data_IF_763328843466
#
_entry.id   IF_763328843466
#
_cell.length_a   1.000
_cell.length_b   1.000
_cell.length_c   1.000
_cell.angle_alpha   90.00
_cell.angle_beta   90.00
_cell.angle_gamma   90.00
#
_symmetry.space_group_name_H-M   'P 1'
#
loop_
_entity.id
_entity.type
_entity.pdbx_description
1 polymer ?
#
# COMPACT_ATOMS: atom_id res chain seq x y z
N UNK A 1 2.19 24.43 -27.78
CA UNK A 1 1.66 22.71 -27.99
C UNK A 1 1.36 22.95 -25.84
N UNK A 2 -0.47 22.53 -25.76
CA UNK A 2 -0.62 22.69 -24.38
C UNK A 2 0.40 21.50 -23.38
N UNK A 3 1.16 21.91 -22.08
CA UNK A 3 1.92 20.98 -21.42
C UNK A 3 0.39 20.33 -21.01
N UNK A 4 0.98 18.55 -20.88
CA UNK A 4 0.05 17.39 -20.06
C UNK A 4 -0.25 17.86 -19.27
N UNK A 5 -1.47 17.55 -18.73
CA UNK A 5 -1.34 17.83 -17.23
C UNK A 5 -1.68 16.16 -16.24
N UNK A 6 -1.26 16.21 -15.12
CA UNK A 6 -1.14 14.67 -14.80
C UNK A 6 -1.37 14.56 -13.23
N UNK A 7 -2.60 14.07 -12.88
CA UNK A 7 -3.01 13.79 -11.44
C UNK A 7 -2.23 13.00 -10.76
N UNK A 8 -1.62 13.05 -9.71
CA UNK A 8 -1.10 11.72 -8.89
C UNK A 8 -1.35 11.58 -7.55
N UNK A 9 -1.67 10.41 -6.85
CA UNK A 9 -2.30 10.04 -5.52
C UNK A 9 -0.96 9.54 -5.19
N UNK A 10 -0.39 10.18 -4.11
CA UNK A 10 -0.05 9.35 -2.88
C UNK A 10 -0.81 8.66 -1.74
N UNK A 11 -1.04 7.36 -1.90
CA UNK A 11 -2.04 6.69 -0.78
C UNK A 11 -0.63 6.16 0.73
N UNK A 12 -1.03 7.31 1.87
CA UNK A 12 -0.30 6.90 2.79
C UNK A 12 -0.22 5.84 3.78
N UNK A 13 0.18 5.99 4.56
CA UNK A 13 -0.59 5.46 6.01
C UNK A 13 -1.86 5.99 7.04
N UNK A 14 -1.98 7.08 6.86
CA UNK A 14 -2.62 8.07 7.38
C UNK A 14 -3.48 9.25 6.46
N UNK A 15 -2.94 9.17 5.00
CA UNK A 15 -3.65 10.01 4.38
C UNK A 15 -3.13 9.92 3.18
N UNK A 16 -4.13 10.25 2.35
CA UNK A 16 -4.03 10.34 0.48
C UNK A 16 -3.63 11.55 0.36
N UNK A 17 -2.45 11.92 -0.28
CA UNK A 17 -2.38 13.08 -1.10
C UNK A 17 -2.33 13.32 -2.68
N UNK A 18 -2.97 13.97 -2.93
CA UNK A 18 -3.23 14.31 -4.13
C UNK A 18 -2.85 15.73 -4.83
N UNK A 19 -2.05 15.32 -5.89
CA UNK A 19 -1.16 16.34 -6.49
C UNK A 19 -1.88 16.63 -8.27
N UNK A 20 -2.12 17.90 -8.84
CA UNK A 20 -2.05 17.94 -10.05
C UNK A 20 -0.59 18.83 -10.72
N UNK A 21 0.11 18.64 -11.72
CA UNK A 21 1.08 18.43 -12.16
C UNK A 21 0.53 18.79 -13.88
N UNK A 22 1.27 20.46 -14.04
CA UNK A 22 1.52 20.34 -15.31
C UNK A 22 3.11 19.96 -15.71
N UNK A 23 3.36 19.13 -16.88
CA UNK A 23 4.56 18.54 -17.29
C UNK A 23 4.89 19.70 -18.65
N UNK A 24 6.28 20.13 -18.35
CA UNK A 24 6.69 21.10 -19.29
C UNK A 24 8.13 20.98 -19.30
N UNK A 25 8.60 21.97 -19.37
CA UNK A 25 10.04 22.34 -19.09
C UNK A 25 10.48 22.21 -18.32
N UNK A 26 9.80 22.27 -17.16
CA UNK A 26 9.75 21.98 -15.79
C UNK A 26 8.22 20.97 -15.33
N UNK A 27 8.29 20.48 -14.36
CA UNK A 27 7.44 20.35 -13.80
C UNK A 27 7.12 21.37 -12.79
N UNK A 28 5.48 21.89 -12.81
CA UNK A 28 5.03 22.38 -12.27
C UNK A 28 3.30 22.11 -11.50
N UNK A 29 4.09 22.60 -9.93
CA UNK A 29 2.25 21.72 -8.96
C UNK A 29 1.47 22.93 -9.45
N UNK A 30 0.25 22.36 -9.72
CA UNK A 30 -1.09 23.31 -9.93
C UNK A 30 -1.79 23.78 -9.01
N UNK A 31 -2.09 22.36 -7.85
CA UNK A 31 -2.96 22.25 -7.17
C UNK A 31 -2.19 21.11 -6.19
N UNK A 32 -2.31 21.00 -4.40
CA UNK A 32 -2.63 19.44 -3.66
C UNK A 32 -3.56 19.70 -2.79
N UNK A 33 -4.35 18.31 -2.94
CA UNK A 33 -5.09 18.29 -1.35
C UNK A 33 -4.68 16.81 -1.00
N UNK A 34 -4.87 17.04 0.83
CA UNK A 34 -4.30 15.86 1.69
C UNK A 34 -6.08 15.63 2.20
N UNK A 35 -6.04 14.56 2.69
CA UNK A 35 -7.37 13.70 2.77
C UNK A 35 -6.77 13.09 4.04
N UNK A 36 -7.20 12.89 4.90
CA UNK A 36 -6.97 11.95 6.13
C UNK A 36 -8.13 11.14 6.35
N UNK A 37 -7.24 10.21 6.62
CA UNK A 37 -8.60 8.79 6.98
C UNK A 37 -7.66 7.82 8.84
N UNK A 38 -8.17 7.01 8.85
CA UNK A 38 -7.71 6.52 10.66
C UNK A 38 -7.00 5.33 10.22
N UNK A 39 -5.86 5.49 11.00
CA UNK A 39 -5.43 4.07 10.97
C UNK A 39 -5.72 3.22 12.80
N UNK A 40 -6.25 2.10 12.66
CA UNK A 40 -6.60 1.29 13.39
C UNK A 40 -5.51 0.79 14.18
N UNK A 41 -4.87 1.02 15.42
CA UNK A 41 -3.94 -0.32 16.14
C UNK A 41 -4.75 -0.64 17.27
N UNK A 42 -4.43 -2.06 16.99
CA UNK A 42 -5.10 -3.53 17.63
C UNK A 42 -4.12 -3.71 19.00
N UNK A 43 -5.01 -4.37 20.13
CA UNK A 43 -3.91 -4.86 21.27
C UNK A 43 -2.95 -5.54 20.84
N UNK A 44 -3.82 -6.69 19.91
CA UNK A 44 -3.01 -7.94 19.48
C UNK A 44 -2.13 -8.17 18.55
N UNK A 45 -1.56 -6.55 18.38
CA UNK A 45 -0.43 -6.08 17.08
C UNK A 45 -0.88 -6.19 15.68
N UNK A 46 -2.44 -6.33 15.76
CA UNK A 46 -2.99 -5.45 14.50
C UNK A 46 -2.62 -4.18 13.83
N UNK A 47 -2.62 -4.07 12.92
CA UNK A 47 -2.42 -2.39 12.16
C UNK A 47 -3.43 -2.53 11.09
N UNK A 48 -4.70 -1.70 11.24
CA UNK A 48 -5.60 -1.84 10.03
C UNK A 48 -5.89 -0.69 9.45
N UNK A 49 -6.50 -0.80 8.57
CA UNK A 49 -7.03 0.59 7.31
C UNK A 49 -8.01 -0.37 6.82
N UNK A 50 -9.35 0.88 6.50
CA UNK A 50 -10.30 0.54 5.63
C UNK A 50 -10.38 1.17 4.64
N UNK A 51 -10.06 0.24 3.41
CA UNK A 51 -9.92 0.14 1.69
C UNK A 51 -11.05 1.43 1.18
N UNK A 52 -12.21 1.31 1.94
CA UNK A 52 -13.17 2.06 1.03
C UNK A 52 -12.93 3.79 1.33
N UNK A 53 -12.07 4.00 2.51
CA UNK A 53 -11.65 4.98 2.99
C UNK A 53 -10.11 5.82 2.11
N UNK A 54 -9.54 4.67 1.81
CA UNK A 54 -8.83 5.32 0.50
C UNK A 54 -9.46 6.04 -1.05
N UNK A 55 -10.54 5.38 -1.22
CA UNK A 55 -10.88 5.35 -2.17
C UNK A 55 -11.50 6.47 -2.09
N UNK A 56 -12.38 6.90 -0.95
CA UNK A 56 -12.94 8.22 -0.41
C UNK A 56 -12.18 9.32 -0.64
N UNK A 57 -10.73 8.98 -0.08
CA UNK A 57 -9.52 10.15 0.21
C UNK A 57 -9.18 10.75 -1.35
N UNK A 58 -9.06 9.67 -2.18
CA UNK A 58 -8.56 9.78 -3.82
C UNK A 58 -9.79 10.61 -4.23
N UNK A 59 -11.14 10.18 -4.11
CA UNK A 59 -12.29 11.26 -4.82
C UNK A 59 -12.55 12.33 -4.06
N UNK A 60 -12.37 12.94 -2.70
CA UNK A 60 -12.07 14.06 -2.38
C UNK A 60 -10.91 14.87 -2.59
N UNK A 61 -9.99 14.19 -2.95
CA UNK A 61 -8.92 15.03 -3.04
C UNK A 61 -8.64 15.51 -4.56
N UNK A 62 -9.10 14.48 -5.59
CA UNK A 62 -9.62 14.79 -6.64
C UNK A 62 -10.31 15.90 -6.86
N UNK A 63 -11.75 16.00 -6.34
CA UNK A 63 -12.82 16.99 -6.35
C UNK A 63 -11.86 18.53 -5.98
N UNK A 64 -11.40 18.43 -4.34
CA UNK A 64 -10.58 19.20 -4.13
C UNK A 64 -9.39 20.46 -4.87
N UNK A 65 -8.90 19.50 -5.43
CA UNK A 65 -7.88 20.07 -6.55
C UNK A 65 -8.07 20.64 -7.64
N UNK A 66 -9.57 20.00 -8.59
CA UNK A 66 -10.08 20.12 -9.51
C UNK A 66 -10.81 21.96 -9.18
N UNK A 67 -11.48 21.75 -8.27
CA UNK A 67 -11.99 23.19 -7.63
C UNK A 67 -10.98 24.44 -7.60
N UNK A 68 -10.11 23.89 -6.80
CA UNK A 68 -8.70 24.78 -6.54
C UNK A 68 -8.09 25.44 -7.71
N UNK A 69 -7.98 24.15 -8.75
CA UNK A 69 -7.54 24.81 -10.29
C UNK A 69 -8.84 25.51 -11.35
N UNK A 70 -10.31 25.32 -10.96
CA UNK A 70 -10.84 25.37 -11.73
C UNK A 70 -10.84 24.84 -12.92
N UNK A 71 -10.27 23.78 -13.07
CA UNK A 71 -10.02 23.20 -14.87
C UNK A 71 -10.89 22.13 -14.83
N UNK A 72 -11.27 21.76 -16.39
CA UNK A 72 -12.29 20.78 -16.40
C UNK A 72 -11.40 19.41 -16.51
N UNK A 73 -12.34 17.74 -15.67
CA UNK A 73 -11.55 16.86 -15.94
C UNK A 73 -10.85 16.53 -16.99
N UNK A 74 -12.18 16.53 -18.15
CA UNK A 74 -11.40 15.94 -19.70
C UNK A 74 -9.80 17.02 -19.65
N UNK A 75 -9.31 18.10 -19.34
CA UNK A 75 -8.00 18.58 -19.26
C UNK A 75 -6.94 17.78 -18.82
N UNK A 76 -7.38 16.37 -17.84
CA UNK A 76 -6.38 15.67 -17.20
C UNK A 76 -5.88 14.66 -18.10
N UNK A 77 -4.68 14.60 -18.67
CA UNK A 77 -3.88 13.93 -19.40
C UNK A 77 -3.90 12.02 -19.34
N UNK A 78 -4.03 12.22 -17.84
CA UNK A 78 -3.83 10.71 -17.06
C UNK A 78 -3.53 10.65 -15.58
N UNK A 79 -3.36 9.58 -15.11
CA UNK A 79 -3.27 9.47 -13.23
C UNK A 79 -2.15 8.48 -12.67
N UNK A 80 -1.65 8.95 -12.19
CA UNK A 80 -0.73 8.00 -11.65
C UNK A 80 -0.74 7.88 -9.97
N UNK A 81 -0.59 6.69 -9.37
CA UNK A 81 -0.39 6.51 -7.96
C UNK A 81 0.77 5.63 -7.80
N UNK A 82 1.11 6.25 -6.61
CA UNK A 82 1.85 5.99 -5.30
C UNK A 82 1.45 5.53 -4.47
N UNK A 83 1.27 4.25 -3.65
CA UNK A 83 0.73 3.61 -2.13
C UNK A 83 1.72 2.81 -1.14
N UNK A 84 1.72 2.90 0.08
CA UNK A 84 2.13 2.59 0.57
C UNK A 84 2.68 0.79 0.06
N UNK A 85 3.64 0.44 1.26
CA UNK A 85 3.95 -1.41 0.43
C UNK A 85 3.60 -2.07 1.54
N UNK A 86 3.61 -3.34 1.19
CA UNK A 86 3.49 -4.83 2.00
C UNK A 86 2.16 -4.46 2.92
N UNK A 87 1.09 -3.82 2.09
CA UNK A 87 -0.65 -4.15 3.03
C UNK A 87 -1.00 -5.57 2.37
N UNK A 88 -2.13 -5.97 3.09
CA UNK A 88 -2.65 -7.02 2.32
C UNK A 88 -3.96 -7.53 2.44
N UNK A 89 -4.87 -7.41 1.65
CA UNK A 89 -6.41 -7.31 1.39
C UNK A 89 -7.02 -8.71 0.93
N UNK A 90 -7.76 -9.21 1.91
CA UNK A 90 -8.57 -10.48 1.24
C UNK A 90 -9.44 -9.62 0.14
N UNK A 91 -9.61 -9.98 -0.58
CA UNK A 91 -11.20 -9.84 -1.50
C UNK A 91 -12.00 -10.83 -2.17
N UNK A 92 -12.87 -10.68 -2.06
CA UNK A 92 -13.96 -11.43 -2.82
C UNK A 92 -13.45 -11.78 -4.67
N UNK A 93 -14.59 -12.53 -4.99
CA UNK A 93 -14.59 -12.52 -6.28
C UNK A 93 -15.17 -11.73 -7.34
N UNK A 94 -15.67 -10.55 -6.54
CA UNK A 94 -15.91 -9.63 -7.27
C UNK A 94 -15.00 -8.26 -6.94
N UNK A 95 -14.10 -8.53 -6.07
CA UNK A 95 -13.02 -7.38 -5.57
C UNK A 95 -13.74 -6.63 -4.45
N UNK A 96 -14.33 -7.08 -3.89
CA UNK A 96 -14.71 -6.16 -2.42
C UNK A 96 -13.79 -6.85 -1.37
N UNK A 97 -13.29 -5.91 -0.66
CA UNK A 97 -12.59 -6.49 0.49
C UNK A 97 -13.49 -7.32 1.78
N UNK A 98 -12.85 -8.04 2.03
CA UNK A 98 -13.88 -9.16 3.61
C UNK A 98 -13.52 -8.94 4.54
N UNK A 99 -12.17 -8.12 4.82
CA UNK A 99 -12.00 -6.95 6.13
C UNK A 99 -11.15 -6.21 5.33
N UNK A 100 -10.73 -5.35 6.90
CA UNK A 100 -10.37 -4.18 6.93
C UNK A 100 -8.59 -4.55 6.58
N UNK A 101 -7.78 -3.94 5.73
CA UNK A 101 -6.46 -4.39 5.08
C UNK A 101 -5.75 -4.25 6.13
N UNK A 102 -4.72 -5.33 6.00
CA UNK A 102 -3.69 -5.11 7.47
C UNK A 102 -2.19 -4.04 6.67
N UNK A 103 -1.99 -3.29 7.40
CA UNK A 103 -1.08 -2.32 7.06
C UNK A 103 0.11 -3.02 7.21
N UNK A 104 1.27 -2.85 6.44
CA UNK A 104 2.72 -3.19 6.65
C UNK A 104 2.85 -2.94 8.52
N UNK A 105 2.81 -2.19 9.11
CA UNK A 105 3.01 -2.43 10.18
C UNK A 105 2.22 -3.49 11.48
N UNK A 106 1.19 -3.99 11.09
CA UNK A 106 0.90 -5.00 11.54
C UNK A 106 2.25 -6.06 11.60
N UNK A 107 1.40 -6.91 13.05
CA UNK A 107 2.74 -7.96 13.17
C UNK A 107 2.29 -9.51 13.67
N UNK A 108 0.51 -9.18 13.31
CA UNK A 108 -0.04 -10.85 13.64
C UNK A 108 0.45 -12.07 12.71
N UNK A 109 1.56 -11.71 11.57
CA UNK A 109 1.85 -13.17 11.18
C UNK A 109 3.29 -13.47 11.38
N UNK A 110 3.61 -12.97 12.83
CA UNK A 110 5.26 -13.03 13.42
C UNK A 110 4.79 -13.93 13.82
N UNK A 111 3.99 -15.23 14.82
CA UNK A 111 4.61 -16.52 14.93
C UNK A 111 4.20 -17.66 13.42
N UNK A 112 3.46 -17.45 13.05
CA UNK A 112 3.30 -17.99 11.11
C UNK A 112 4.83 -17.72 10.75
N UNK A 113 5.00 -17.02 10.84
CA UNK A 113 7.19 -16.72 10.34
C UNK A 113 8.01 -17.39 10.73
N UNK A 114 7.52 -17.47 12.02
CA UNK A 114 8.77 -18.14 13.32
C UNK A 114 8.60 -19.53 12.90
N UNK A 115 7.39 -20.30 12.97
CA UNK A 115 6.83 -21.47 12.57
C UNK A 115 7.49 -22.45 11.09
N UNK A 116 6.73 -21.31 10.64
CA UNK A 116 7.94 -21.72 9.22
C UNK A 116 9.33 -21.76 8.76
N UNK A 117 9.71 -20.55 9.06
CA UNK A 117 11.19 -20.37 9.07
C UNK A 117 12.50 -21.18 10.14
N UNK A 118 11.71 -21.48 11.15
CA UNK A 118 12.22 -22.31 12.11
C UNK A 118 12.00 -23.83 11.64
N UNK A 119 11.64 -23.82 11.22
CA UNK A 119 11.18 -25.68 11.13
C UNK A 119 12.39 -26.32 10.50
N UNK A 120 12.79 -27.53 11.13
CA UNK A 120 14.02 -28.11 10.03
C UNK A 120 15.41 -28.32 11.00
N UNK A 121 16.10 -29.16 10.47
CA UNK A 121 17.21 -29.34 10.87
C UNK A 121 18.65 -28.40 11.13
N UNK A 122 18.96 -28.50 9.72
CA UNK A 122 19.80 -27.43 8.79
C UNK A 122 19.26 -25.88 9.04
N UNK A 123 20.19 -25.06 9.73
CA UNK A 123 19.56 -23.65 9.64
C UNK A 123 20.57 -22.41 9.60
N UNK A 124 20.38 -21.57 8.84
CA UNK A 124 21.56 -20.67 9.04
C UNK A 124 20.61 -19.15 9.86
N UNK A 125 21.56 -18.38 10.40
CA UNK A 125 20.92 -17.36 11.29
C UNK A 125 19.40 -17.56 12.00
N UNK A 126 18.92 -19.10 12.18
CA UNK A 126 17.68 -19.85 13.00
C UNK A 126 16.68 -20.02 12.16
N UNK A 127 17.19 -19.84 10.65
CA UNK A 127 16.03 -20.15 9.39
C UNK A 127 16.22 -21.31 8.66
N UNK A 128 15.77 -22.60 8.33
CA UNK A 128 15.62 -23.14 7.42
C UNK A 128 16.45 -22.75 6.27
N UNK A 129 17.81 -24.03 6.09
CA UNK A 129 18.57 -23.48 4.96
C UNK A 129 17.80 -23.65 3.70
N UNK A 130 17.32 -25.06 3.54
CA UNK A 130 16.69 -25.14 2.19
C UNK A 130 15.44 -23.81 1.73
N UNK A 131 14.75 -23.56 2.63
CA UNK A 131 13.94 -22.62 2.76
C UNK A 131 14.60 -21.42 2.11
N UNK A 132 15.66 -20.70 2.51
CA UNK A 132 16.11 -19.64 2.72
C UNK A 132 16.50 -19.63 1.35
N UNK A 133 17.48 -20.65 0.82
CA UNK A 133 17.52 -20.62 -0.43
C UNK A 133 16.71 -20.63 -1.59
N UNK A 134 15.49 -21.52 -1.45
CA UNK A 134 14.53 -21.14 -2.40
C UNK A 134 14.01 -20.20 -2.23
N UNK A 135 13.58 -19.35 -1.62
CA UNK A 135 13.14 -17.99 -1.39
C UNK A 135 14.25 -16.78 -2.37
N UNK A 136 15.91 -16.88 -2.31
CA UNK A 136 16.63 -16.12 -2.83
C UNK A 136 16.44 -16.72 -3.98
N UNK A 137 16.66 -17.82 -4.28
CA UNK A 137 16.12 -18.25 -5.83
C UNK A 137 14.96 -17.95 -6.69
N UNK A 138 14.04 -17.90 -5.81
CA UNK A 138 12.66 -17.06 -6.55
C UNK A 138 12.39 -15.50 -6.39
N UNK A 139 12.66 -15.32 -5.46
CA UNK A 139 12.60 -13.61 -5.02
C UNK A 139 13.16 -12.63 -5.45
N UNK A 140 14.87 -13.31 -5.25
CA UNK A 140 16.18 -12.82 -5.24
C UNK A 140 16.55 -11.97 -3.41
N UNK A 141 15.45 -12.88 -3.09
CA UNK A 141 15.94 -12.01 -1.24
C UNK A 141 15.16 -12.90 -0.36
N UNK A 142 15.55 -13.00 0.86
CA UNK A 142 14.77 -13.80 1.61
C UNK A 142 13.84 -12.42 2.55
N UNK A 143 12.61 -13.73 3.03
CA UNK A 143 11.50 -12.64 3.66
C UNK A 143 12.22 -12.16 5.77
N UNK A 144 13.06 -11.45 5.81
CA UNK A 144 13.51 -10.82 6.69
C UNK A 144 12.34 -10.40 7.85
N UNK A 145 11.30 -9.87 7.27
CA UNK A 145 9.97 -9.44 8.18
C UNK A 145 8.88 -9.96 8.31
N UNK A 146 8.47 -9.73 9.68
CA UNK A 146 7.21 -10.57 9.73
C UNK A 146 6.02 -9.97 9.20
N UNK A 147 6.37 -8.46 8.48
CA UNK A 147 5.68 -7.53 8.16
C UNK A 147 5.19 -7.58 6.32
N UNK A 148 5.75 -8.89 6.19
CA UNK A 148 5.71 -9.03 4.69
C UNK A 148 4.64 -10.07 4.59
N UNK A 149 3.40 -9.35 3.82
CA UNK A 149 2.34 -9.77 3.25
C UNK A 149 1.73 -11.32 3.33
N UNK A 150 2.82 -12.12 2.87
CA UNK A 150 2.93 -13.65 2.95
C UNK A 150 2.46 -14.47 4.15
N UNK A 151 2.87 -13.83 5.45
CA UNK A 151 2.84 -13.93 7.12
C UNK A 151 1.80 -13.60 7.27
N UNK A 152 1.04 -12.39 6.95
CA UNK A 152 -0.69 -12.28 7.35
C UNK A 152 -1.80 -12.81 6.74
N UNK A 153 -1.48 -13.68 5.23
CA UNK A 153 -2.05 -14.35 4.70
C UNK A 153 -2.30 -15.67 5.18
N UNK A 154 -1.18 -16.26 5.39
CA UNK A 154 -0.85 -17.33 6.48
C UNK A 154 -1.82 -17.39 8.27
N UNK A 155 -1.38 -15.99 8.58
CA UNK A 155 -2.22 -15.41 9.83
C UNK A 155 -3.87 -15.75 9.33
N UNK A 156 -4.18 -15.56 8.71
CA UNK A 156 -5.75 -15.20 8.05
C UNK A 156 -6.31 -16.22 8.21
N UNK A 157 -5.54 -17.15 7.55
CA UNK A 157 -6.52 -18.97 6.75
C UNK A 157 -6.71 -19.49 8.26
#
# INVERSE_FOLDING_TARGET
MNNPLILVHDIGTTSSKSCLYRIGERLEILATALEEYPLYVLDNGGVEQDPELWWSAICRGTQSVLKQTQLPPESIHGMAFCAQMQGFIPVDQSGKALCRAMSYMDTRGMAQRKAYLQDGMIKIEQMNAFKLLNALRITGGASASAKDPVWKYLWLR
#
